data_IF_394400655181
#
_entry.id   IF_394400655181
#
_cell.length_a   1.000
_cell.length_b   1.000
_cell.length_c   1.000
_cell.angle_alpha   90.00
_cell.angle_beta   90.00
_cell.angle_gamma   90.00
#
_symmetry.space_group_name_H-M   'P 1'
#
loop_
_entity.id
_entity.type
_entity.pdbx_description
1 polymer ?
#
# COMPACT_ATOMS: atom_id res chain seq x y z
N UNK A 1 41.88 -2.07 -30.31
CA UNK A 1 40.82 -0.55 -29.82
C UNK A 1 39.91 -1.40 -29.02
N UNK A 2 40.32 -0.63 -27.56
CA UNK A 2 39.83 -0.98 -26.31
C UNK A 2 38.66 -0.92 -26.28
N UNK A 3 37.36 -1.98 -26.29
CA UNK A 3 35.38 -1.65 -26.12
C UNK A 3 35.26 -0.72 -25.48
N UNK A 4 35.28 0.42 -25.57
CA UNK A 4 34.52 1.45 -24.31
C UNK A 4 33.62 0.63 -23.42
N UNK A 5 32.97 -0.62 -23.80
CA UNK A 5 31.87 -0.99 -22.67
C UNK A 5 32.51 -2.44 -22.29
N UNK A 6 33.90 -3.15 -22.33
CA UNK A 6 34.31 -4.29 -21.59
C UNK A 6 34.32 -4.46 -20.15
N UNK A 7 34.43 -2.97 -19.03
CA UNK A 7 34.37 -2.61 -18.06
C UNK A 7 32.58 -3.09 -17.32
N UNK A 8 31.85 -2.91 -18.38
CA UNK A 8 30.59 -3.07 -18.37
C UNK A 8 30.35 -4.55 -18.36
N UNK A 9 30.54 -5.31 -19.21
CA UNK A 9 30.64 -6.41 -19.49
C UNK A 9 30.73 -7.39 -18.15
N UNK A 10 31.96 -7.00 -17.85
CA UNK A 10 32.36 -8.12 -16.40
C UNK A 10 31.46 -7.46 -15.37
N UNK A 11 31.21 -6.04 -14.81
CA UNK A 11 30.20 -5.98 -14.28
C UNK A 11 28.95 -6.62 -14.36
N UNK A 12 28.23 -6.85 -15.44
CA UNK A 12 26.90 -7.60 -16.28
C UNK A 12 27.17 -9.18 -15.67
N UNK A 13 28.38 -9.87 -15.56
CA UNK A 13 28.20 -11.10 -15.42
C UNK A 13 28.64 -11.11 -13.66
N UNK A 14 28.80 -10.49 -12.85
CA UNK A 14 29.23 -10.60 -11.22
C UNK A 14 27.47 -10.01 -11.20
N UNK A 15 26.03 -9.97 -11.65
CA UNK A 15 25.04 -9.10 -10.82
C UNK A 15 24.60 -10.06 -10.04
N UNK A 16 24.12 -9.77 -8.77
CA UNK A 16 23.42 -10.98 -7.42
C UNK A 16 22.24 -10.76 -7.97
N UNK A 17 21.56 -12.37 -7.69
CA UNK A 17 19.98 -12.48 -7.80
C UNK A 17 19.65 -12.46 -6.52
N UNK A 18 20.15 -11.33 -6.04
CA UNK A 18 18.92 -10.85 -4.44
C UNK A 18 18.25 -9.25 -5.48
N UNK A 19 17.31 -9.09 -4.76
CA UNK A 19 16.30 -7.92 -4.42
C UNK A 19 17.14 -6.57 -4.45
N UNK A 20 16.82 -5.50 -5.16
CA UNK A 20 17.40 -4.45 -4.54
C UNK A 20 16.80 -2.83 -5.49
N UNK A 21 17.75 -2.04 -5.86
CA UNK A 21 17.44 -1.14 -6.42
C UNK A 21 18.93 -0.84 -7.26
N UNK A 22 18.31 -0.18 -8.59
CA UNK A 22 19.02 -0.55 -9.79
C UNK A 22 19.29 0.98 -9.78
N UNK A 23 20.55 1.61 -10.35
CA UNK A 23 20.76 2.97 -10.44
C UNK A 23 20.82 3.70 -11.89
N UNK A 24 20.75 4.12 -13.21
CA UNK A 24 21.52 4.27 -14.52
C UNK A 24 21.58 5.59 -14.34
N UNK A 25 23.02 5.84 -15.27
CA UNK A 25 23.62 7.31 -15.29
C UNK A 25 23.90 7.21 -16.74
N UNK A 26 24.11 8.85 -17.37
CA UNK A 26 24.64 9.18 -18.55
C UNK A 26 25.95 8.96 -18.58
N UNK A 27 26.64 9.30 -19.64
CA UNK A 27 27.94 10.07 -20.09
C UNK A 27 28.52 10.95 -18.85
N UNK A 28 27.90 11.50 -18.16
CA UNK A 28 27.37 12.79 -17.48
C UNK A 28 28.14 12.42 -16.07
N UNK A 29 27.74 11.11 -15.34
CA UNK A 29 27.90 10.48 -13.91
C UNK A 29 26.10 11.00 -13.96
N UNK A 30 25.53 11.76 -14.55
CA UNK A 30 24.20 12.26 -13.93
C UNK A 30 23.02 10.90 -13.84
N UNK A 31 22.18 10.79 -12.81
CA UNK A 31 21.26 9.45 -12.98
C UNK A 31 20.14 10.30 -13.50
N UNK A 32 20.00 9.74 -14.12
CA UNK A 32 18.54 9.34 -15.47
C UNK A 32 17.28 8.79 -15.02
N UNK A 33 17.69 7.66 -14.25
CA UNK A 33 16.60 6.62 -13.79
C UNK A 33 17.10 5.92 -12.66
N UNK A 34 16.11 5.56 -12.04
CA UNK A 34 15.97 4.89 -10.37
C UNK A 34 15.04 3.51 -11.11
N UNK A 35 15.36 2.14 -10.80
CA UNK A 35 14.37 1.36 -10.60
C UNK A 35 14.88 0.40 -9.23
N UNK A 36 13.57 -0.44 -9.11
CA UNK A 36 13.98 -2.12 -8.03
C UNK A 36 14.00 -2.94 -8.97
N UNK A 37 13.99 -3.94 -8.44
CA UNK A 37 14.06 -5.45 -9.03
C UNK A 37 13.97 -6.30 -7.78
N UNK A 38 13.09 -7.63 -7.75
CA UNK A 38 13.06 -8.81 -7.81
C UNK A 38 14.29 -10.14 -7.65
N UNK A 39 14.93 -9.42 -8.57
CA UNK A 39 16.58 -10.32 -8.91
C UNK A 39 17.20 -9.21 -9.84
N UNK A 40 18.10 -8.69 -9.31
CA UNK A 40 18.84 -7.35 -9.98
C UNK A 40 19.45 -7.93 -11.19
N UNK A 41 20.09 -9.25 -11.19
CA UNK A 41 20.56 -9.76 -12.48
C UNK A 41 19.69 -10.16 -13.82
N UNK A 42 18.47 -10.35 -13.74
CA UNK A 42 17.31 -10.35 -14.92
C UNK A 42 16.89 -9.01 -14.51
N UNK A 43 16.77 -7.78 -13.92
CA UNK A 43 15.93 -6.30 -14.84
C UNK A 43 17.25 -5.76 -15.07
N UNK A 44 18.90 -5.45 -14.78
CA UNK A 44 19.77 -5.08 -15.14
C UNK A 44 20.09 -5.42 -16.41
N UNK A 45 20.44 -6.66 -16.83
CA UNK A 45 20.81 -7.26 -18.43
C UNK A 45 19.68 -6.89 -19.06
N UNK A 46 18.54 -6.51 -18.76
CA UNK A 46 17.12 -6.25 -20.03
C UNK A 46 17.83 -5.10 -20.62
N UNK A 47 18.76 -3.97 -19.61
CA UNK A 47 18.88 -2.51 -20.03
C UNK A 47 20.17 -2.41 -21.35
N UNK A 48 20.90 -3.97 -21.21
CA UNK A 48 21.63 -3.97 -22.10
C UNK A 48 21.61 -5.09 -22.91
N UNK A 49 20.90 -5.47 -23.12
CA UNK A 49 20.40 -6.39 -24.28
C UNK A 49 19.89 -5.93 -25.66
N UNK A 50 20.62 -6.74 -26.83
CA UNK A 50 20.56 -6.08 -28.14
C UNK A 50 19.06 -6.15 -28.41
N UNK A 51 18.43 -6.76 -27.96
CA UNK A 51 16.81 -6.82 -28.74
C UNK A 51 16.18 -5.70 -28.61
N UNK A 52 15.69 -5.58 -30.18
CA UNK A 52 14.72 -4.13 -30.34
C UNK A 52 13.90 -3.99 -29.01
N UNK A 53 13.87 -2.62 -28.57
CA UNK A 53 12.26 -2.89 -27.49
C UNK A 53 11.30 -2.42 -28.33
N UNK A 54 10.29 -2.51 -28.08
CA UNK A 54 9.04 -2.25 -28.35
C UNK A 54 8.36 -0.95 -28.23
N UNK A 55 9.21 -0.73 -27.02
CA UNK A 55 8.55 0.73 -26.21
C UNK A 55 9.54 1.83 -26.45
N UNK A 56 9.11 2.93 -27.33
CA UNK A 56 9.93 3.81 -27.99
C UNK A 56 10.90 4.74 -26.51
N UNK A 57 9.90 5.05 -25.24
CA UNK A 57 10.31 5.62 -23.87
C UNK A 57 11.74 4.77 -23.39
N UNK A 58 11.66 3.24 -23.36
CA UNK A 58 12.75 2.24 -22.76
C UNK A 58 13.97 2.37 -23.82
N UNK A 59 13.48 2.39 -25.16
CA UNK A 59 14.39 2.73 -26.34
C UNK A 59 15.63 3.64 -25.78
N UNK A 60 14.86 4.96 -26.12
CA UNK A 60 14.85 6.37 -25.77
C UNK A 60 15.73 6.51 -24.12
N UNK A 61 15.65 5.68 -23.14
CA UNK A 61 16.32 5.40 -22.10
C UNK A 61 17.84 4.77 -22.33
N UNK A 62 17.76 3.31 -22.70
CA UNK A 62 18.61 2.60 -23.03
C UNK A 62 20.01 2.72 -23.87
N UNK A 63 19.86 3.95 -25.09
CA UNK A 63 20.50 4.88 -25.94
C UNK A 63 21.10 5.72 -24.85
N UNK A 64 20.61 6.55 -23.36
CA UNK A 64 21.53 7.25 -22.94
C UNK A 64 22.26 6.21 -21.71
N UNK A 65 21.79 5.34 -21.19
CA UNK A 65 22.73 4.72 -20.23
C UNK A 65 24.21 4.62 -20.49
N UNK A 66 25.22 4.88 -20.01
CA UNK A 66 26.58 4.76 -20.07
C UNK A 66 27.00 3.78 -18.60
N UNK A 67 26.49 4.09 -17.74
CA UNK A 67 26.99 3.82 -16.30
C UNK A 67 25.75 2.73 -15.08
N UNK A 68 25.86 2.04 -14.64
CA UNK A 68 24.46 1.63 -13.71
C UNK A 68 25.63 1.71 -12.22
N UNK A 69 24.59 1.78 -11.04
CA UNK A 69 25.29 1.43 -9.76
C UNK A 69 23.79 0.31 -9.34
N UNK A 70 24.46 -0.71 -7.95
CA UNK A 70 23.31 -1.34 -7.70
C UNK A 70 23.54 -1.43 -6.15
N UNK A 71 22.07 -0.78 -5.23
CA UNK A 71 21.82 -1.17 -3.90
C UNK A 71 21.35 -2.69 -3.45
N UNK A 72 21.67 -3.26 -3.41
CA UNK A 72 21.20 -4.53 -2.27
C UNK A 72 20.33 -5.02 -1.38
N UNK A 73 19.29 -5.37 -1.53
CA UNK A 73 18.42 -5.53 -0.07
C UNK A 73 18.23 -6.21 0.13
N UNK A 74 17.73 -7.00 1.39
CA UNK A 74 17.52 -8.51 2.16
C UNK A 74 15.98 -8.64 1.69
N UNK A 75 15.26 -7.79 1.54
CA UNK A 75 13.92 -8.10 0.48
C UNK A 75 13.37 -7.33 -0.21
N UNK A 76 12.27 -7.54 -0.96
CA UNK A 76 11.75 -6.32 -2.05
C UNK A 76 10.86 -5.36 -1.26
N UNK A 77 10.71 -5.59 0.37
CA UNK A 77 9.73 -4.44 0.43
C UNK A 77 10.63 -3.25 0.94
N UNK A 78 12.27 -3.64 1.59
CA UNK A 78 13.30 -2.66 1.65
C UNK A 78 13.60 -1.48 0.32
N UNK A 79 13.47 -2.78 -0.86
CA UNK A 79 13.90 -2.54 -2.10
C UNK A 79 12.88 -1.25 -2.59
N UNK A 80 11.36 -1.34 -2.65
CA UNK A 80 10.35 -0.70 -2.59
C UNK A 80 10.82 0.79 -1.83
N UNK A 81 11.31 0.55 -0.21
CA UNK A 81 11.42 2.01 0.23
C UNK A 81 12.76 2.60 0.00
N UNK A 82 13.15 1.98 -0.21
CA UNK A 82 14.82 3.10 -0.76
C UNK A 82 15.18 3.37 -2.33
N UNK A 83 14.52 2.78 -2.95
CA UNK A 83 13.25 3.31 -4.93
C UNK A 83 12.67 4.64 -4.36
N UNK A 84 11.86 4.24 -3.58
CA UNK A 84 11.14 5.60 -3.62
C UNK A 84 11.60 6.64 -3.08
N UNK A 85 12.41 6.55 -2.16
CA UNK A 85 13.09 7.88 -1.09
C UNK A 85 14.54 8.24 -2.37
N UNK A 86 15.15 7.33 -2.93
CA UNK A 86 16.10 7.88 -4.11
C UNK A 86 15.57 8.55 -5.14
N UNK A 87 14.35 7.67 -5.71
CA UNK A 87 13.35 8.66 -6.58
C UNK A 87 12.94 10.13 -5.95
N UNK A 88 12.58 10.72 -4.93
CA UNK A 88 12.28 11.70 -4.13
C UNK A 88 13.68 11.79 -4.09
N UNK A 89 14.59 11.53 -4.03
CA UNK A 89 15.83 12.29 -3.49
C UNK A 89 16.44 12.97 -4.90
N UNK A 90 16.70 12.60 -5.50
CA UNK A 90 17.16 12.76 -7.01
C UNK A 90 16.27 13.17 -8.01
N UNK A 91 15.15 12.81 -8.19
CA UNK A 91 13.94 13.24 -9.27
C UNK A 91 13.92 13.39 -10.86
N UNK A 92 15.15 11.84 -11.34
CA UNK A 92 15.48 11.73 -11.77
C UNK A 92 14.44 11.70 -13.23
N UNK A 93 14.77 12.54 -14.53
CA UNK A 93 14.20 13.00 -15.18
C UNK A 93 13.28 11.38 -16.28
N UNK A 94 13.95 10.39 -16.39
CA UNK A 94 12.87 9.16 -16.59
C UNK A 94 12.72 8.85 -15.93
N UNK A 95 12.17 8.60 -14.69
CA UNK A 95 11.27 8.22 -13.61
C UNK A 95 10.01 9.00 -13.69
N UNK A 96 10.07 10.19 -13.86
CA UNK A 96 9.20 11.43 -14.17
C UNK A 96 8.33 11.15 -15.59
N UNK A 97 9.32 10.93 -16.51
CA UNK A 97 8.74 10.61 -17.36
C UNK A 97 8.16 9.09 -18.15
N UNK A 98 8.36 8.25 -17.26
CA UNK A 98 8.00 6.57 -17.06
C UNK A 98 7.21 6.31 -16.03
N UNK A 99 6.20 7.17 -15.53
CA UNK A 99 5.33 7.02 -14.28
C UNK A 99 4.38 6.14 -14.21
N UNK A 100 4.05 4.99 -14.10
CA UNK A 100 3.38 3.83 -14.30
C UNK A 100 2.80 4.33 -12.89
N UNK A 101 0.96 3.93 -13.07
CA UNK A 101 0.49 4.36 -11.74
C UNK A 101 -0.22 3.04 -10.81
N UNK A 102 0.94 2.38 -10.72
CA UNK A 102 0.79 1.05 -9.78
C UNK A 102 1.93 1.31 -8.03
N UNK A 103 1.28 2.31 -7.46
CA UNK A 103 1.59 1.96 -6.07
C UNK A 103 1.31 0.70 -5.22
N UNK A 104 1.90 0.25 -4.41
CA UNK A 104 1.65 -0.84 -3.80
C UNK A 104 0.31 -0.12 -2.73
N UNK A 105 -0.40 -1.41 -2.53
CA UNK A 105 -1.60 -1.26 -1.66
C UNK A 105 -1.44 -1.41 0.09
N UNK A 106 -1.80 -0.62 0.34
CA UNK A 106 -2.42 -0.50 1.83
C UNK A 106 -3.83 -1.06 2.34
N UNK A 107 -3.53 -1.56 3.58
CA UNK A 107 -4.72 -1.88 4.47
C UNK A 107 -4.59 -0.57 5.40
N UNK A 108 -6.34 0.29 4.80
CA UNK A 108 -6.30 1.76 6.30
C UNK A 108 -7.54 0.67 7.01
N UNK A 109 -7.54 0.99 8.48
CA UNK A 109 -8.59 0.81 8.90
C UNK A 109 -8.96 1.85 9.39
N UNK A 110 -10.09 2.46 9.23
CA UNK A 110 -10.58 4.07 9.70
C UNK A 110 -11.25 4.02 11.28
N UNK A 111 -10.62 5.40 11.92
CA UNK A 111 -10.94 5.10 13.08
C UNK A 111 -11.84 6.86 13.23
N UNK A 112 -12.74 7.00 11.99
CA UNK A 112 -13.29 8.13 12.05
C UNK A 112 -15.02 8.11 11.81
N UNK A 113 -15.12 6.68 11.66
CA UNK A 113 -16.68 6.00 11.84
C UNK A 113 -16.41 5.44 12.92
N UNK A 114 -18.04 5.44 13.75
CA UNK A 114 -18.55 4.54 15.13
C UNK A 114 -18.38 3.11 14.96
N UNK A 115 -18.17 2.53 13.66
CA UNK A 115 -18.19 0.91 13.13
C UNK A 115 -16.95 1.15 12.09
N UNK A 116 -15.86 0.74 12.46
CA UNK A 116 -14.98 0.46 11.36
C UNK A 116 -14.76 -0.40 10.44
N UNK A 117 -13.87 0.09 9.49
CA UNK A 117 -13.92 -0.66 8.51
C UNK A 117 -12.50 -1.13 8.03
N UNK A 118 -12.24 -1.99 7.37
CA UNK A 118 -10.93 -2.42 6.56
C UNK A 118 -10.69 -1.74 5.21
N UNK A 119 -10.50 -0.89 4.54
CA UNK A 119 -9.99 -0.33 3.47
C UNK A 119 -8.58 -0.61 2.51
N UNK A 120 -8.61 -1.25 1.39
CA UNK A 120 -7.12 -1.20 0.84
C UNK A 120 -7.72 0.32 -0.22
N UNK A 121 -6.25 0.58 0.42
CA UNK A 121 -6.53 1.94 -0.94
C UNK A 121 -4.53 2.21 -1.27
N UNK A 122 -4.61 2.96 -2.55
CA UNK A 122 -3.35 2.96 -2.67
C UNK A 122 -2.57 4.49 -2.48
N UNK A 123 -3.09 5.21 -1.88
CA UNK A 123 -2.53 6.46 -1.11
C UNK A 123 -2.92 6.33 0.12
N UNK A 124 -1.93 6.95 1.01
CA UNK A 124 -1.94 7.60 2.30
C UNK A 124 -2.63 8.74 2.27
N UNK A 125 -3.89 9.26 2.85
CA UNK A 125 -4.29 10.34 3.53
C UNK A 125 -4.16 10.99 4.65
N UNK A 126 -3.91 12.39 4.79
CA UNK A 126 -4.05 13.02 6.08
C UNK A 126 -4.60 13.12 6.89
N UNK A 127 -4.94 11.74 7.15
CA UNK A 127 -6.44 11.63 7.97
C UNK A 127 -5.85 10.47 9.32
N UNK A 128 -6.55 10.30 10.34
CA UNK A 128 -6.49 9.41 11.75
C UNK A 128 -6.82 8.06 11.00
N UNK A 129 -6.50 7.80 10.35
CA UNK A 129 -6.40 6.37 9.57
C UNK A 129 -5.79 5.40 10.55
N UNK A 130 -5.57 3.94 10.83
CA UNK A 130 -4.65 3.15 11.03
C UNK A 130 -3.97 2.82 9.09
N UNK A 131 -3.00 2.64 8.97
CA UNK A 131 -2.00 2.35 7.37
C UNK A 131 -1.39 1.46 7.84
N UNK A 132 -1.62 0.32 6.77
CA UNK A 132 -0.81 -0.83 7.45
C UNK A 132 -0.27 -1.87 6.04
N UNK A 133 0.77 -1.91 5.70
CA UNK A 133 1.82 -1.27 4.17
C UNK A 133 2.83 -1.35 4.27
N UNK A 134 3.39 -0.66 3.23
CA UNK A 134 2.98 -1.40 1.67
C UNK A 134 3.15 -2.76 1.33
N UNK A 135 2.04 -3.47 1.21
CA UNK A 135 1.85 -5.28 0.67
C UNK A 135 2.45 -4.82 -0.96
N UNK A 136 4.38 -5.89 -0.63
CA UNK A 136 4.47 -6.23 -1.93
C UNK A 136 4.03 -6.98 -2.69
N UNK A 137 3.11 -8.34 -2.00
CA UNK A 137 1.81 -9.02 -2.13
C UNK A 137 1.00 -8.90 -1.96
N UNK A 138 0.17 -9.05 -2.94
CA UNK A 138 -1.31 -8.39 -2.91
C UNK A 138 -1.97 -9.58 -2.83
N UNK A 139 -1.59 -10.69 -2.86
CA UNK A 139 -2.31 -12.18 -1.97
C UNK A 139 -2.57 -12.20 -0.74
N UNK A 140 -1.03 -12.12 -0.06
CA UNK A 140 -0.59 -11.80 1.34
C UNK A 140 -1.33 -10.69 1.99
N UNK A 141 -1.98 -9.64 1.15
CA UNK A 141 -2.63 -8.47 1.80
C UNK A 141 -3.83 -8.80 1.92
N UNK A 142 -4.74 -10.07 0.96
CA UNK A 142 -5.90 -10.10 1.06
C UNK A 142 -6.13 -11.08 2.06
N UNK A 143 -5.12 -11.78 2.45
CA UNK A 143 -5.40 -12.82 3.29
C UNK A 143 -5.31 -12.61 4.45
N UNK A 144 -4.44 -11.20 4.76
CA UNK A 144 -4.29 -10.44 5.53
C UNK A 144 -6.00 -9.53 6.22
N UNK A 145 -5.93 -8.99 5.24
CA UNK A 145 -7.50 -8.67 5.04
C UNK A 145 -8.52 -9.27 5.46
N UNK A 146 -8.87 -10.45 5.34
CA UNK A 146 -9.61 -11.54 5.31
C UNK A 146 -9.32 -12.13 6.79
N UNK A 147 -8.20 -12.02 7.53
CA UNK A 147 -8.58 -12.55 8.43
C UNK A 147 -8.76 -11.33 9.64
N UNK A 148 -7.94 -10.40 9.38
CA UNK A 148 -8.37 -9.25 10.18
C UNK A 148 -10.16 -8.68 10.54
N UNK A 149 -10.92 -9.12 8.99
CA UNK A 149 -11.70 -9.01 9.02
C UNK A 149 -12.95 -9.67 9.79
N UNK A 150 -12.90 -11.17 10.08
CA UNK A 150 -12.80 -12.51 10.66
C UNK A 150 -12.61 -11.90 12.15
N UNK A 151 -11.67 -11.89 12.67
CA UNK A 151 -11.00 -11.95 13.93
C UNK A 151 -11.81 -10.63 14.94
N UNK A 152 -11.72 -9.57 13.84
CA UNK A 152 -12.81 -8.38 14.52
C UNK A 152 -13.61 -8.19 14.17
N UNK A 153 -14.62 -9.15 13.04
CA UNK A 153 -15.40 -9.02 13.11
C UNK A 153 -15.91 -7.53 12.40
N UNK A 154 -15.11 -6.83 11.27
CA UNK A 154 -15.21 -5.25 10.78
C UNK A 154 -16.03 -4.97 9.67
N UNK A 155 -16.31 -4.22 9.46
CA UNK A 155 -17.96 -4.00 8.45
C UNK A 155 -16.56 -4.26 7.00
N UNK A 156 -17.43 -4.98 5.88
CA UNK A 156 -16.82 -4.56 4.37
C UNK A 156 -17.48 -3.92 3.50
N UNK A 157 -18.91 -3.19 4.40
CA UNK A 157 -19.20 -2.47 3.21
C UNK A 157 -18.95 -0.79 3.11
N UNK A 158 -18.91 -0.18 2.09
CA UNK A 158 -18.68 1.15 1.57
C UNK A 158 -19.29 2.07 2.58
N UNK A 159 -20.67 1.50 3.13
CA UNK A 159 -21.57 2.68 3.92
C UNK A 159 -20.93 3.18 4.85
N UNK A 160 -20.60 4.63 5.04
CA UNK A 160 -20.61 5.60 5.99
C UNK A 160 -21.41 5.46 6.95
N UNK A 161 -21.41 5.59 8.28
CA UNK A 161 -22.30 5.16 9.18
C UNK A 161 -21.75 6.32 10.77
N UNK A 162 -22.49 7.31 11.14
CA UNK A 162 -23.73 7.79 10.58
C UNK A 162 -23.85 8.34 8.93
N UNK A 163 -25.13 8.05 8.71
CA UNK A 163 -25.22 8.99 6.77
C UNK A 163 -25.01 10.58 7.17
N UNK A 164 -24.32 10.68 6.20
CA UNK A 164 -24.15 12.33 5.94
C UNK A 164 -25.78 13.31 6.01
N UNK A 165 -26.94 12.32 5.62
CA UNK A 165 -28.35 12.83 5.44
C UNK A 165 -29.29 12.32 6.70
N UNK A 166 -28.37 12.00 7.86
CA UNK A 166 -29.03 12.07 9.29
C UNK A 166 -30.03 10.51 9.24
N UNK A 167 -30.89 10.46 10.82
CA UNK A 167 -30.99 9.14 11.06
C UNK A 167 -32.46 8.54 9.70
N UNK A 168 -32.42 7.00 9.66
CA UNK A 168 -33.50 6.98 9.07
C UNK A 168 -32.75 6.43 7.34
N UNK A 169 -31.59 7.19 6.99
CA UNK A 169 -31.36 7.02 5.67
C UNK A 169 -30.77 5.17 5.22
N UNK A 170 -30.53 4.61 6.09
CA UNK A 170 -30.15 3.46 5.49
C UNK A 170 -31.01 1.86 5.96
N UNK A 171 -31.07 1.81 5.14
CA UNK A 171 -31.70 -0.09 5.63
C UNK A 171 -31.19 -0.76 6.55
N UNK A 172 -31.38 -1.68 7.19
CA UNK A 172 -30.56 -2.44 8.73
C UNK A 172 -29.23 -3.54 8.05
N UNK A 173 -28.39 -3.41 8.16
CA UNK A 173 -27.30 -3.89 7.82
C UNK A 173 -27.38 -5.51 8.01
N UNK A 174 -27.50 -6.42 6.60
CA UNK A 174 -27.32 -7.78 6.67
C UNK A 174 -26.66 -8.75 7.41
N UNK A 175 -25.50 -7.43 7.70
CA UNK A 175 -24.41 -8.60 8.59
C UNK A 175 -25.04 -8.20 10.57
N UNK A 176 -25.71 -7.19 10.46
CA UNK A 176 -26.55 -6.97 12.09
C UNK A 176 -27.89 -7.94 11.61
N UNK A 177 -28.39 -8.17 10.69
CA UNK A 177 -29.40 -9.15 10.86
C UNK A 177 -28.77 -10.57 10.97
N UNK A 178 -28.18 -11.08 10.58
CA UNK A 178 -27.37 -12.25 10.96
C UNK A 178 -26.74 -12.41 12.14
N UNK A 179 -26.91 -11.55 12.93
CA UNK A 179 -25.72 -11.04 14.40
C UNK A 179 -24.39 -11.27 14.62
N UNK A 180 -24.15 -10.91 13.19
CA UNK A 180 -22.41 -10.88 13.30
C UNK A 180 -21.94 -9.96 14.35
N UNK A 181 -21.34 -10.29 15.74
CA UNK A 181 -21.13 -9.54 16.79
C UNK A 181 -19.95 -8.44 15.77
N UNK A 182 -20.18 -7.01 15.42
CA UNK A 182 -19.94 -6.19 14.72
C UNK A 182 -19.24 -5.48 15.45
N UNK A 183 -17.79 -5.20 15.44
CA UNK A 183 -17.14 -4.87 16.77
C UNK A 183 -17.05 -3.34 16.68
N UNK A 184 -17.41 -2.43 17.71
CA UNK A 184 -17.44 -0.72 17.46
C UNK A 184 -16.45 0.17 18.14
N UNK A 185 -15.86 1.51 17.45
CA UNK A 185 -15.17 1.60 17.67
C UNK A 185 -14.96 2.03 19.44
N UNK A 186 -15.65 2.31 19.79
CA UNK A 186 -15.71 2.69 21.43
C UNK A 186 -15.06 1.58 22.40
N UNK A 187 -14.52 0.61 21.70
CA UNK A 187 -13.51 0.07 23.05
C UNK A 187 -11.74 0.35 22.03
N UNK A 188 -11.52 0.69 21.37
CA UNK A 188 -10.59 1.32 21.03
C UNK A 188 -9.51 2.10 21.91
N UNK A 189 -10.36 2.61 22.71
CA UNK A 189 -9.53 3.91 23.84
C UNK A 189 -8.01 2.94 24.23
N UNK A 190 -6.96 3.16 23.35
CA UNK A 190 -6.25 3.10 24.09
C UNK A 190 -6.00 3.79 25.68
N UNK A 191 -5.00 3.16 26.84
CA UNK A 191 -5.27 3.80 28.31
C UNK A 191 -4.65 5.28 28.65
N UNK A 192 -5.06 6.05 27.77
CA UNK A 192 -5.06 7.17 28.13
C UNK A 192 -5.27 8.49 27.90
N UNK A 193 -6.82 8.70 28.66
CA UNK A 193 -7.51 9.94 29.08
C UNK A 193 -8.67 9.46 29.62
N UNK A 194 -8.58 9.14 31.30
CA UNK A 194 -9.64 9.88 32.18
C UNK A 194 -10.09 11.18 32.33
N UNK A 195 -10.86 11.77 32.09
CA UNK A 195 -12.16 12.37 32.59
C UNK A 195 -13.05 12.55 31.64
N UNK A 196 -14.57 13.45 32.36
CA UNK A 196 -15.63 13.75 32.02
C UNK A 196 -16.41 12.88 31.82
N UNK A 197 -17.23 11.92 32.04
CA UNK A 197 -18.69 12.04 32.91
C UNK A 197 -19.40 12.18 31.63
N UNK A 198 -20.79 10.93 31.43
CA UNK A 198 -22.60 11.47 31.08
C UNK A 198 -22.45 11.11 29.84
N UNK A 199 -22.47 9.74 29.05
CA UNK A 199 -24.37 9.43 28.80
C UNK A 199 -24.17 7.50 28.68
N UNK A 200 -24.43 7.17 29.31
CA UNK A 200 -24.82 6.06 29.33
C UNK A 200 -26.33 5.43 29.61
N UNK A 201 -27.24 5.54 29.29
CA UNK A 201 -28.46 5.23 29.64
C UNK A 201 -29.04 4.23 28.69
N UNK A 202 -29.09 3.17 28.54
CA UNK A 202 -29.28 1.90 27.57
C UNK A 202 -30.72 2.21 27.92
N UNK A 203 -31.97 2.31 26.96
CA UNK A 203 -33.06 2.24 26.69
C UNK A 203 -33.95 1.12 26.77
N UNK A 204 -34.15 0.29 28.09
CA UNK A 204 -34.65 -0.76 28.26
C UNK A 204 -36.14 -0.70 27.62
N UNK A 205 -36.50 -1.20 26.61
CA UNK A 205 -38.03 -1.35 26.19
C UNK A 205 -38.79 -2.01 27.02
N UNK A 206 -39.47 -1.07 27.41
CA UNK A 206 -40.91 -2.06 28.71
C UNK A 206 -41.77 -2.42 27.35
N UNK A 207 -41.70 -3.55 27.58
CA UNK A 207 -43.41 -4.55 27.20
C UNK A 207 -44.54 -4.40 28.20
N UNK A 208 -45.00 -3.66 27.76
CA UNK A 208 -46.62 -3.60 28.46
C UNK A 208 -47.70 -4.61 28.05
N UNK A 209 -47.87 -5.99 28.51
CA UNK A 209 -49.20 -6.44 27.88
C UNK A 209 -49.69 -6.60 29.84
N UNK A 210 -50.68 -6.03 29.47
CA UNK A 210 -51.98 -6.29 30.19
C UNK A 210 -52.81 -7.20 30.16
N UNK A 211 -52.46 -8.32 31.45
CA UNK A 211 -53.70 -9.30 31.50
C UNK A 211 -54.42 -8.90 33.03
N UNK A 212 -55.75 -8.46 33.08
CA UNK A 212 -56.11 -8.36 34.19
C UNK A 212 -57.70 -8.88 34.00
N UNK A 213 -57.57 -10.29 35.27
CA UNK A 213 -58.53 -11.16 35.43
C UNK A 213 -59.22 -10.87 37.10
N UNK A 214 -60.38 -11.02 37.40
CA UNK A 214 -61.41 -11.13 38.33
C UNK A 214 -62.08 -9.68 38.18
#
# INVERSE_FOLDING_TARGET
MTDPFQHLRDRLADLPDKPGVYIMKDATGKIIYIGKAKVLRNRVRTYFALAPELNPKIAALKGKIVDFEMLVTDNEIEALILEANLVKKHKPRYNINLKDDKRYPYLKITQDDDFPRVVVTRSMYRDDGLYFGPYANVGGMRETYKMISRLFKLRTCKLRIPHPKGKGSYKVCLQYHVRARIWSARKITTRKSKRSSSFCRASRLHSSLSFRTK
#
